data_IF_941676733128
#
_entry.id   IF_941676733128
#
_cell.length_a   1.000
_cell.length_b   1.000
_cell.length_c   1.000
_cell.angle_alpha   90.00
_cell.angle_beta   90.00
_cell.angle_gamma   90.00
#
_symmetry.space_group_name_H-M   'P 1'
#
loop_
_entity.id
_entity.type
_entity.pdbx_description
1 polymer ?
#
# COMPACT_ATOMS: atom_id res chain seq x y z
N UNK A 1 13.27 16.64 8.34
CA UNK A 1 14.97 17.48 7.60
C UNK A 1 15.59 16.18 8.74
N UNK A 2 16.75 15.53 7.84
CA UNK A 2 17.81 14.50 8.51
C UNK A 2 18.38 15.77 10.03
N UNK A 3 18.19 16.27 10.45
CA UNK A 3 18.91 17.12 12.03
C UNK A 3 20.35 17.46 11.86
N UNK A 4 20.80 17.88 10.80
CA UNK A 4 22.41 18.07 10.44
C UNK A 4 22.33 19.81 10.46
N UNK A 5 23.53 20.28 10.63
CA UNK A 5 24.21 21.50 10.14
C UNK A 5 24.44 21.84 8.67
N UNK A 6 24.79 22.74 8.30
CA UNK A 6 25.33 22.85 6.78
C UNK A 6 26.53 21.69 6.42
N UNK A 7 27.06 22.41 7.89
CA UNK A 7 28.75 21.66 7.62
C UNK A 7 28.33 20.42 7.78
N UNK A 8 28.12 20.01 8.28
CA UNK A 8 27.70 18.08 8.28
C UNK A 8 27.16 17.34 7.09
N UNK A 9 26.47 18.43 6.51
CA UNK A 9 25.67 17.65 5.24
C UNK A 9 26.53 17.55 4.27
N UNK A 10 27.69 19.10 4.10
CA UNK A 10 28.52 18.59 3.15
C UNK A 10 29.38 17.48 3.29
N UNK A 11 30.17 17.23 4.49
CA UNK A 11 31.34 16.35 4.73
C UNK A 11 30.21 14.57 4.63
N UNK A 12 28.65 14.38 4.52
CA UNK A 12 28.75 13.13 3.83
C UNK A 12 29.09 12.87 2.60
N UNK A 13 29.44 11.27 3.06
CA UNK A 13 29.70 10.34 1.26
C UNK A 13 28.21 9.97 1.49
N UNK A 14 28.00 9.60 0.16
CA UNK A 14 26.83 9.02 -0.17
C UNK A 14 26.10 7.78 -0.06
N UNK A 15 26.89 7.16 0.86
CA UNK A 15 26.52 5.75 1.95
C UNK A 15 26.06 6.02 2.61
N UNK A 16 26.96 7.28 3.32
CA UNK A 16 26.13 8.02 5.05
C UNK A 16 24.89 9.10 4.69
N UNK A 17 24.57 9.42 3.64
CA UNK A 17 23.58 10.19 3.10
C UNK A 17 22.53 9.09 3.31
N UNK A 18 22.72 8.30 2.26
CA UNK A 18 21.64 7.21 2.09
C UNK A 18 21.37 6.33 3.26
N UNK A 19 21.89 5.92 3.80
CA UNK A 19 21.72 5.36 5.29
C UNK A 19 21.24 6.39 6.18
N UNK A 20 20.84 7.94 6.38
CA UNK A 20 20.31 8.45 6.83
C UNK A 20 19.43 8.87 6.57
N UNK A 21 19.05 9.11 4.93
CA UNK A 21 17.75 8.91 4.22
C UNK A 21 17.30 8.31 4.91
N UNK A 22 17.19 6.72 4.66
CA UNK A 22 16.53 5.48 5.06
C UNK A 22 16.35 5.26 6.57
N UNK A 23 17.19 5.63 7.40
CA UNK A 23 16.42 6.11 8.93
C UNK A 23 15.63 6.88 9.20
N UNK A 24 15.46 8.11 8.55
CA UNK A 24 14.66 9.22 8.87
C UNK A 24 13.09 8.62 8.11
N UNK A 25 13.49 7.90 6.54
CA UNK A 25 12.14 7.32 6.17
C UNK A 25 11.43 6.13 7.01
N UNK A 26 12.16 5.31 8.09
CA UNK A 26 11.70 4.24 8.57
C UNK A 26 10.74 4.97 9.72
N UNK A 27 11.91 6.23 10.15
CA UNK A 27 11.19 6.89 11.60
C UNK A 27 9.89 8.02 11.10
N UNK A 28 9.52 8.52 9.90
CA UNK A 28 8.58 8.85 9.50
C UNK A 28 7.36 7.69 9.24
N UNK A 29 7.61 6.55 8.82
CA UNK A 29 6.33 5.69 8.64
C UNK A 29 6.27 5.01 9.86
N UNK A 30 6.99 5.07 10.50
CA UNK A 30 6.49 4.78 12.19
C UNK A 30 5.78 5.71 12.83
N UNK A 31 5.35 7.04 12.17
CA UNK A 31 4.65 8.04 13.10
C UNK A 31 3.70 7.83 11.89
N UNK A 32 3.61 7.79 11.07
CA UNK A 32 2.33 7.25 9.95
C UNK A 32 1.52 6.45 10.11
N UNK A 33 2.24 5.29 10.66
CA UNK A 33 1.40 3.75 11.80
C UNK A 33 0.99 4.46 12.99
N UNK A 34 1.46 5.22 13.40
CA UNK A 34 0.54 5.77 14.70
C UNK A 34 -0.82 6.29 14.30
N UNK A 35 -0.64 7.59 13.48
CA UNK A 35 -1.45 8.43 12.87
C UNK A 35 -2.85 7.23 12.55
N UNK A 36 -2.17 6.46 11.30
CA UNK A 36 -3.37 5.54 11.40
C UNK A 36 -4.22 4.49 12.02
N UNK A 37 -3.26 4.18 12.97
CA UNK A 37 -3.85 3.71 14.07
C UNK A 37 -4.96 4.10 14.52
N UNK A 38 -4.57 5.74 15.00
CA UNK A 38 -6.04 6.82 15.27
C UNK A 38 -6.70 7.09 14.56
N UNK A 39 -6.79 6.91 13.34
CA UNK A 39 -7.44 7.14 12.50
C UNK A 39 -8.46 6.12 12.58
N UNK A 40 -8.01 4.84 12.58
CA UNK A 40 -8.33 3.62 12.27
C UNK A 40 -9.39 3.57 13.54
N UNK A 41 -9.14 3.79 14.60
CA UNK A 41 -10.11 3.77 16.10
C UNK A 41 -10.71 4.90 16.12
N UNK A 42 -10.88 6.28 16.02
CA UNK A 42 -11.65 7.02 15.01
C UNK A 42 -12.90 6.93 14.21
N UNK A 43 -12.46 5.88 12.93
CA UNK A 43 -13.45 5.41 11.91
C UNK A 43 -14.44 4.15 12.49
N UNK A 44 -13.61 3.51 13.31
CA UNK A 44 -14.54 2.53 13.94
C UNK A 44 -15.13 2.54 14.91
N UNK A 45 -15.21 3.75 15.81
CA UNK A 45 -16.30 4.63 17.26
C UNK A 45 -16.81 4.76 15.85
N UNK A 46 -17.60 5.12 14.64
CA UNK A 46 -18.20 5.48 14.19
C UNK A 46 -19.41 4.25 12.94
N UNK A 47 -17.98 3.13 12.91
CA UNK A 47 -18.60 2.82 11.43
C UNK A 47 -20.09 2.00 12.01
N UNK A 48 -20.44 2.19 11.04
CA UNK A 48 -22.01 1.39 10.49
C UNK A 48 -21.53 0.08 10.23
N UNK A 49 -21.65 -0.95 10.71
CA UNK A 49 -21.33 -2.87 10.62
C UNK A 49 -22.52 -3.08 9.40
N UNK A 50 -23.69 -2.47 8.99
CA UNK A 50 -24.51 -2.84 7.69
C UNK A 50 -24.13 -2.03 6.57
N UNK A 51 -23.37 -1.13 6.68
CA UNK A 51 -22.92 -0.67 5.24
C UNK A 51 -21.12 -1.05 5.31
N UNK A 52 -20.68 -1.27 6.45
CA UNK A 52 -19.31 -1.47 6.33
C UNK A 52 -18.85 -2.48 7.27
N UNK A 53 -19.14 -3.95 6.60
CA UNK A 53 -18.96 -5.12 7.45
C UNK A 53 -17.78 -5.27 8.52
N UNK A 54 -16.80 -5.12 7.59
CA UNK A 54 -15.02 -4.97 7.92
C UNK A 54 -14.74 -3.88 8.71
N UNK A 55 -14.23 -4.11 9.92
CA UNK A 55 -13.45 -2.80 10.37
C UNK A 55 -12.83 -2.18 9.41
N UNK A 56 -12.37 -0.54 9.88
CA UNK A 56 -11.15 -0.31 9.18
C UNK A 56 -9.63 -0.35 10.27
N UNK A 57 -8.74 -0.68 9.23
CA UNK A 57 -7.41 -1.02 9.67
C UNK A 57 -6.21 0.64 9.68
N UNK A 58 -5.31 0.30 10.17
CA UNK A 58 -4.48 1.29 10.08
C UNK A 58 -4.01 1.56 8.72
N UNK A 59 -3.75 0.67 7.99
CA UNK A 59 -3.37 0.52 6.53
C UNK A 59 -3.86 0.97 6.02
N UNK A 60 -5.93 0.97 6.00
CA UNK A 60 -6.60 1.97 4.65
C UNK A 60 -6.28 3.40 5.09
N UNK A 61 -5.68 3.96 6.30
CA UNK A 61 -4.65 5.50 6.56
C UNK A 61 -3.26 6.12 6.01
N UNK A 62 -2.87 4.61 5.65
CA UNK A 62 -1.60 4.86 5.29
C UNK A 62 -1.02 5.33 3.91
N UNK A 63 0.14 6.05 3.79
CA UNK A 63 0.43 6.63 2.24
C UNK A 63 0.85 5.07 1.29
N UNK A 64 -0.14 5.33 0.51
CA UNK A 64 0.33 4.22 -0.50
C UNK A 64 1.79 4.04 -1.32
N UNK A 65 2.63 3.23 -1.14
CA UNK A 65 3.77 2.91 -1.90
C UNK A 65 3.42 3.06 -3.27
N UNK A 66 4.15 3.38 -4.22
CA UNK A 66 3.93 3.84 -5.43
C UNK A 66 4.82 2.44 -5.97
N UNK A 67 3.74 2.07 -6.52
CA UNK A 67 4.34 0.60 -7.00
C UNK A 67 3.64 -1.04 -6.84
N UNK A 68 2.72 -0.76 -5.57
CA UNK A 68 2.03 -1.36 -4.57
C UNK A 68 0.45 -1.82 -5.53
N UNK A 69 0.78 -2.45 -6.66
CA UNK A 69 -0.67 -2.61 -7.45
C UNK A 69 -0.92 -4.28 -6.35
N UNK A 70 -1.70 -4.94 -6.10
CA UNK A 70 -1.91 -5.76 -5.87
C UNK A 70 -2.17 -6.88 -7.05
N UNK A 71 -1.31 -7.94 -6.75
CA UNK A 71 -0.93 -8.70 -7.72
C UNK A 71 -2.13 -9.56 -7.68
N UNK A 72 -3.03 -9.45 -8.82
CA UNK A 72 -4.25 -10.55 -9.23
C UNK A 72 -3.27 -12.00 -8.89
N UNK A 73 -4.47 -12.57 -8.37
CA UNK A 73 -4.18 -14.50 -8.18
C UNK A 73 -4.35 -14.81 -10.14
N UNK A 74 -4.08 -15.97 -10.05
CA UNK A 74 -4.13 -16.48 -11.08
C UNK A 74 -5.92 -16.61 -11.50
N UNK A 75 -6.82 -16.81 -9.83
CA UNK A 75 -7.96 -17.17 -10.25
C UNK A 75 -8.58 -16.02 -10.69
N UNK A 76 -8.30 -14.71 -10.06
CA UNK A 76 -8.79 -13.19 -10.60
C UNK A 76 -8.43 -13.04 -11.99
N UNK A 77 -7.15 -13.03 -12.14
CA UNK A 77 -6.99 -13.47 -13.56
C UNK A 77 -7.64 -14.20 -14.61
N UNK A 78 -8.02 -15.42 -14.47
CA UNK A 78 -8.82 -15.91 -15.40
C UNK A 78 -10.06 -15.83 -15.12
N UNK A 79 -11.16 -14.97 -14.41
CA UNK A 79 -11.93 -14.46 -14.38
C UNK A 79 -12.36 -12.86 -14.81
N UNK A 80 -11.66 -12.22 -15.08
CA UNK A 80 -10.87 -10.87 -15.98
C UNK A 80 -10.74 -11.77 -16.89
N UNK A 81 -10.34 -12.68 -17.67
CA UNK A 81 -10.53 -13.07 -19.27
C UNK A 81 -11.36 -13.41 -19.47
N UNK A 82 -12.39 -14.43 -18.54
CA UNK A 82 -13.50 -15.15 -19.27
C UNK A 82 -14.40 -13.90 -19.28
N UNK A 83 -14.27 -12.88 -18.38
CA UNK A 83 -15.30 -11.43 -18.63
C UNK A 83 -15.41 -10.74 -19.74
N UNK A 84 -13.99 -10.37 -19.98
CA UNK A 84 -13.50 -10.06 -21.60
C UNK A 84 -13.95 -10.86 -22.60
N UNK A 85 -13.46 -12.10 -22.63
CA UNK A 85 -14.64 -13.19 -23.75
C UNK A 85 -15.67 -12.92 -23.96
N UNK A 86 -16.08 -12.88 -22.79
CA UNK A 86 -17.78 -12.90 -22.92
C UNK A 86 -18.66 -11.56 -23.65
N UNK A 87 -17.44 -10.74 -22.60
CA UNK A 87 -17.99 -8.87 -23.69
C UNK A 87 -17.38 -8.75 -24.94
N UNK A 88 -16.47 -9.81 -25.70
CA UNK A 88 -16.30 -9.42 -26.65
C UNK A 88 -16.69 -10.37 -27.65
N UNK A 89 -17.60 -12.03 -27.34
CA UNK A 89 -18.97 -12.46 -28.14
C UNK A 89 -18.23 -13.91 -28.33
N UNK A 90 -16.71 -13.90 -27.86
CA UNK A 90 -16.12 -15.49 -27.40
C UNK A 90 -16.74 -16.27 -26.31
N UNK A 91 -16.58 -17.89 -27.52
CA UNK A 91 -16.65 -19.22 -26.42
C UNK A 91 -15.76 -19.60 -26.40
N UNK A 92 -15.70 -20.29 -24.30
CA UNK A 92 -14.59 -21.28 -23.59
C UNK A 92 -14.59 -22.11 -24.35
N UNK A 93 -13.15 -22.70 -24.67
CA UNK A 93 -12.92 -23.50 -25.52
C UNK A 93 -11.89 -24.80 -24.55
N UNK A 94 -12.70 -25.86 -23.70
CA UNK A 94 -12.18 -26.79 -22.72
C UNK A 94 -11.40 -27.67 -23.14
N UNK A 95 -10.22 -27.75 -23.86
CA UNK A 95 -9.47 -28.85 -24.65
C UNK A 95 -8.82 -30.13 -23.34
N UNK A 96 -9.71 -31.27 -23.14
CA UNK A 96 -9.27 -32.15 -22.48
C UNK A 96 -7.85 -32.44 -23.12
N UNK A 97 -6.82 -32.67 -22.64
CA UNK A 97 -5.61 -33.37 -23.26
C UNK A 97 -5.76 -34.81 -23.43
#
# INVERSE_FOLDING_TARGET
MLGLSESEFWWLTLAQYNELVKRYRDAEEVKDWRNGLLCAVMANCHRDAKKKPSPFKAEDFMPRRHGERKKSTPDEMLNWVRIMNAAHGGKEIIRDG
#
